data_IF_799586420247
#
_entry.id   IF_799586420247
#
_cell.length_a   1.000
_cell.length_b   1.000
_cell.length_c   1.000
_cell.angle_alpha   90.00
_cell.angle_beta   90.00
_cell.angle_gamma   90.00
#
_symmetry.space_group_name_H-M   'P 1'
#
loop_
_entity.id
_entity.type
_entity.pdbx_description
1 polymer ?
#
# COMPACT_ATOMS: atom_id res chain seq x y z
N UNK A 1 11.24 -21.16 3.57
CA UNK A 1 12.74 -21.30 3.86
C UNK A 1 13.23 -20.31 4.09
N UNK A 2 12.86 -18.87 3.35
CA UNK A 2 13.20 -17.42 3.35
C UNK A 2 12.11 -16.83 4.40
N UNK A 3 11.20 -17.76 4.79
CA UNK A 3 10.00 -16.27 5.49
C UNK A 3 10.27 -16.63 6.92
N UNK A 4 10.77 -17.25 7.58
CA UNK A 4 11.54 -18.01 8.97
C UNK A 4 12.49 -17.25 8.59
N UNK A 5 13.49 -17.17 8.02
CA UNK A 5 14.97 -16.33 7.92
C UNK A 5 14.74 -14.86 8.26
N UNK A 6 13.90 -14.83 7.51
CA UNK A 6 13.22 -12.93 7.68
C UNK A 6 12.99 -12.57 9.26
N UNK A 7 11.66 -13.50 9.55
CA UNK A 7 10.99 -13.41 10.89
C UNK A 7 11.85 -13.84 12.08
N UNK A 8 13.20 -14.10 11.58
CA UNK A 8 13.95 -14.36 12.86
C UNK A 8 15.40 -13.14 12.83
N UNK A 9 15.36 -12.35 11.94
CA UNK A 9 16.90 -11.18 11.99
C UNK A 9 16.48 -10.53 12.76
N UNK A 10 17.65 -10.18 13.61
CA UNK A 10 17.09 -9.12 15.02
C UNK A 10 17.24 -7.90 14.38
N UNK A 11 17.29 -7.69 13.37
CA UNK A 11 17.44 -6.52 12.54
C UNK A 11 16.28 -5.66 11.77
N UNK A 12 15.37 -4.93 12.27
CA UNK A 12 14.17 -4.58 11.41
C UNK A 12 14.96 -3.34 10.74
N UNK A 13 15.43 -3.63 9.54
CA UNK A 13 16.19 -2.47 8.87
C UNK A 13 14.71 -2.08 7.71
N UNK A 14 15.41 -1.09 7.08
CA UNK A 14 14.30 -0.78 5.91
C UNK A 14 14.69 -1.32 4.85
N UNK A 15 15.37 -1.99 4.90
CA UNK A 15 15.41 -3.00 3.36
C UNK A 15 14.23 -3.56 3.07
N UNK A 16 14.01 -4.23 4.20
CA UNK A 16 12.44 -4.81 3.95
C UNK A 16 11.45 -3.92 3.31
N UNK A 17 10.99 -2.67 3.17
CA UNK A 17 10.35 -1.90 2.91
C UNK A 17 10.47 -1.77 1.21
N UNK A 18 11.77 -2.08 1.00
CA UNK A 18 11.76 -1.70 -0.33
C UNK A 18 11.21 -2.81 -1.48
N UNK A 19 11.27 -4.05 -0.89
CA UNK A 19 11.00 -5.39 -1.79
C UNK A 19 9.72 -4.93 -2.11
N UNK A 20 8.98 -4.16 -1.54
CA UNK A 20 7.29 -4.83 -1.56
C UNK A 20 6.94 -3.36 -3.20
N UNK A 21 8.02 -2.30 -3.37
CA UNK A 21 8.07 -1.45 -4.44
C UNK A 21 8.79 -2.23 -5.55
N UNK A 22 9.35 -3.05 -5.39
CA UNK A 22 9.69 -3.75 -6.81
C UNK A 22 8.44 -4.45 -7.30
N UNK A 23 7.57 -5.18 -6.16
CA UNK A 23 6.66 -5.89 -7.23
C UNK A 23 5.18 -5.00 -7.68
N UNK A 24 5.44 -3.66 -7.00
CA UNK A 24 4.19 -3.03 -7.61
C UNK A 24 4.14 -2.36 -8.87
N UNK A 25 4.86 -2.29 -10.38
CA UNK A 25 4.68 -2.83 -11.72
C UNK A 25 3.96 -3.43 -12.05
N UNK A 26 3.98 -4.46 -11.39
CA UNK A 26 3.29 -5.53 -11.82
C UNK A 26 2.05 -6.08 -12.09
N UNK A 27 1.27 -5.17 -10.77
CA UNK A 27 0.00 -4.95 -10.39
C UNK A 27 -0.25 -3.77 -11.14
N UNK A 28 0.14 -2.55 -10.95
CA UNK A 28 -0.09 -1.48 -11.71
C UNK A 28 -1.30 -1.41 -12.53
N UNK A 29 -0.87 -2.16 -13.91
CA UNK A 29 -2.00 -2.60 -15.05
C UNK A 29 -3.39 -3.08 -14.97
N UNK A 30 -3.76 -4.01 -13.87
CA UNK A 30 -4.27 -4.36 -13.37
C UNK A 30 -5.47 -3.67 -12.88
N UNK A 31 -4.91 -2.81 -12.25
CA UNK A 31 -5.74 -1.98 -10.87
C UNK A 31 -5.66 -0.80 -11.25
N UNK A 32 -5.09 0.00 -12.32
CA UNK A 32 -4.83 1.70 -13.16
C UNK A 32 -7.08 2.28 -13.26
N UNK A 33 -7.49 1.12 -14.11
CA UNK A 33 -8.88 0.97 -14.36
C UNK A 33 -10.08 1.62 -13.30
N UNK A 34 -9.89 0.74 -12.39
CA UNK A 34 -10.61 0.64 -11.30
C UNK A 34 -10.28 2.32 -9.96
N UNK A 35 -8.77 2.51 -10.70
CA UNK A 35 -8.44 3.17 -9.16
C UNK A 35 -8.36 5.12 -9.91
N UNK A 36 -8.33 4.54 -11.06
CA UNK A 36 -8.69 6.08 -12.12
C UNK A 36 -10.51 6.13 -12.01
N UNK A 37 -11.01 5.33 -11.85
CA UNK A 37 -12.36 5.46 -11.49
C UNK A 37 -13.20 6.16 -10.35
N UNK A 38 -12.12 5.65 -9.16
CA UNK A 38 -12.05 6.27 -7.49
C UNK A 38 -10.85 7.45 -7.77
N UNK A 39 -10.45 7.84 -7.93
CA UNK A 39 -8.94 8.93 -8.47
C UNK A 39 -9.55 9.44 -6.69
N UNK A 40 -10.07 10.39 -6.12
CA UNK A 40 -10.00 10.89 -5.19
C UNK A 40 -9.58 10.23 -3.80
N UNK A 41 -10.17 9.07 -3.71
CA UNK A 41 -9.92 7.64 -2.93
C UNK A 41 -8.55 7.17 -3.19
N UNK A 42 -8.08 6.98 -4.02
CA UNK A 42 -6.77 6.61 -4.56
C UNK A 42 -5.85 7.59 -4.04
N UNK A 43 -6.11 9.07 -4.03
CA UNK A 43 -5.17 9.90 -3.54
C UNK A 43 -5.15 9.98 -2.10
N UNK A 44 -6.44 9.93 -1.74
CA UNK A 44 -6.77 9.68 -0.18
C UNK A 44 -5.74 8.37 0.71
N UNK A 45 -5.48 7.16 -0.07
CA UNK A 45 -5.11 6.34 0.70
C UNK A 45 -3.83 6.35 0.30
N UNK A 46 -3.25 6.73 -0.98
CA UNK A 46 -1.21 6.87 -1.14
C UNK A 46 -1.28 8.71 -0.10
N UNK A 47 -1.97 9.30 0.16
CA UNK A 47 -1.41 10.36 0.73
C UNK A 47 -1.63 10.06 2.20
N UNK A 48 -2.09 9.08 2.82
CA UNK A 48 -2.55 8.20 4.21
C UNK A 48 -1.50 7.85 4.61
N UNK A 49 -0.88 6.97 3.40
CA UNK A 49 0.29 5.63 3.68
C UNK A 49 1.66 6.52 3.68
N UNK A 50 1.65 7.79 2.97
CA UNK A 50 3.03 8.24 2.88
C UNK A 50 3.18 8.94 4.05
N UNK A 51 1.81 10.04 4.82
CA UNK A 51 1.48 10.90 6.07
C UNK A 51 2.20 9.39 6.85
N UNK A 52 1.67 8.20 7.49
CA UNK A 52 1.85 7.54 8.53
C UNK A 52 3.40 7.19 8.40
N UNK A 53 3.97 6.65 7.39
CA UNK A 53 5.28 6.73 7.23
C UNK A 53 6.06 7.61 7.44
N UNK A 54 5.75 8.71 7.13
CA UNK A 54 6.98 9.91 7.43
C UNK A 54 6.44 10.01 9.36
N UNK A 55 5.26 9.71 9.75
CA UNK A 55 5.34 10.15 11.32
C UNK A 55 6.19 9.09 11.96
N UNK A 56 6.11 7.96 11.41
CA UNK A 56 7.27 6.43 12.21
C UNK A 56 8.22 7.04 12.16
N UNK A 57 8.72 7.67 10.74
CA UNK A 57 10.68 7.90 10.43
C UNK A 57 10.89 8.99 11.31
N UNK A 58 9.85 10.10 11.91
CA UNK A 58 10.30 11.15 12.21
C UNK A 58 10.95 10.86 13.96
N UNK A 59 10.03 9.95 14.24
CA UNK A 59 9.99 9.40 15.56
C UNK A 59 11.14 8.70 15.96
N UNK A 60 11.49 8.05 14.76
CA UNK A 60 12.51 7.00 14.57
C UNK A 60 13.72 7.34 14.43
N UNK A 61 13.64 8.41 13.98
CA UNK A 61 14.94 9.54 13.43
C UNK A 61 15.31 10.20 15.09
N UNK A 62 13.97 10.94 16.05
CA UNK A 62 13.83 11.58 16.95
C UNK A 62 15.00 10.62 18.01
N UNK A 63 14.47 8.91 17.99
CA UNK A 63 14.65 8.70 19.16
C UNK A 63 16.58 8.18 18.55
N UNK A 64 16.94 7.73 17.23
CA UNK A 64 18.42 7.15 16.90
C UNK A 64 19.18 8.44 16.77
N UNK A 65 18.75 9.16 16.32
CA UNK A 65 19.81 10.58 15.70
C UNK A 65 19.29 11.77 17.31
N UNK A 66 18.51 11.67 17.52
CA UNK A 66 18.52 12.79 18.80
C UNK A 66 18.69 12.38 20.36
N UNK A 67 18.82 11.03 20.37
CA UNK A 67 19.01 10.29 21.51
C UNK A 67 17.65 10.68 22.46
N UNK A 68 16.75 11.31 22.28
CA UNK A 68 14.96 11.59 22.54
C UNK A 68 14.61 10.49 23.16
N UNK A 69 13.82 10.29 24.47
CA UNK A 69 13.17 9.18 24.62
C UNK A 69 11.70 9.43 23.83
N UNK A 70 11.64 8.97 22.50
CA UNK A 70 10.52 9.04 21.75
C UNK A 70 9.87 7.46 21.62
N UNK A 71 10.30 6.54 22.57
CA UNK A 71 9.73 5.19 22.03
C UNK A 71 8.36 4.82 22.47
N UNK A 72 7.80 5.42 23.20
CA UNK A 72 5.76 5.47 23.00
C UNK A 72 5.70 5.92 22.03
N UNK A 73 6.28 7.33 21.19
CA UNK A 73 5.59 7.76 19.90
C UNK A 73 6.19 6.97 19.38
N UNK A 74 6.74 6.04 19.20
CA UNK A 74 7.27 5.33 17.60
C UNK A 74 6.08 4.29 17.88
N UNK A 75 6.12 3.68 19.10
CA UNK A 75 4.40 2.36 19.18
C UNK A 75 3.52 3.08 18.72
N UNK A 76 3.34 3.93 19.03
CA UNK A 76 1.64 4.62 18.50
C UNK A 76 1.72 5.02 16.81
N UNK A 77 3.40 4.97 16.61
CA UNK A 77 3.20 5.81 15.10
C UNK A 77 3.37 4.51 14.71
N UNK A 78 3.68 3.27 14.70
CA UNK A 78 3.10 1.58 14.85
C UNK A 78 2.18 1.59 14.39
N UNK A 79 1.46 1.30 15.34
CA UNK A 79 -0.43 1.30 15.19
C UNK A 79 -0.50 2.02 14.24
N UNK A 80 -0.23 3.38 13.90
CA UNK A 80 -0.80 4.41 12.38
C UNK A 80 -0.60 3.67 11.19
N UNK A 81 0.80 3.11 11.42
CA UNK A 81 1.38 2.42 10.05
C UNK A 81 0.60 1.40 9.85
N UNK A 82 0.61 0.57 11.17
CA UNK A 82 -0.16 -0.92 10.86
C UNK A 82 -1.57 -0.66 10.42
N UNK A 83 -2.29 0.50 10.57
CA UNK A 83 -3.57 0.70 10.19
C UNK A 83 -3.87 1.43 9.08
N UNK A 84 -2.69 2.22 8.16
CA UNK A 84 -2.63 2.64 7.24
C UNK A 84 -2.38 1.43 6.28
N UNK A 85 -1.70 0.27 6.65
CA UNK A 85 -1.39 -0.77 5.39
C UNK A 85 -2.65 -2.01 5.50
N UNK A 86 -4.02 -1.89 6.57
CA UNK A 86 -5.12 -2.47 6.71
C UNK A 86 -5.78 -1.95 5.27
N UNK A 87 -5.96 -0.14 5.43
CA UNK A 87 -6.65 0.74 4.79
C UNK A 87 -5.91 0.38 3.41
N UNK A 88 -4.85 0.22 2.67
CA UNK A 88 -4.05 -0.12 1.57
C UNK A 88 -4.43 -1.25 1.08
N UNK A 89 -4.46 -2.17 1.97
CA UNK A 89 -4.97 -3.90 1.38
C UNK A 89 -6.29 -3.65 1.04
N UNK A 90 -7.28 -2.89 1.93
CA UNK A 90 -8.95 -3.04 1.68
C UNK A 90 -9.10 -2.46 0.26
N UNK A 91 -8.15 -1.14 0.24
CA UNK A 91 -8.10 -0.15 -1.49
C UNK A 91 -8.01 -1.30 -2.39
N UNK A 92 -6.78 -1.89 -2.31
CA UNK A 92 -6.62 -3.01 -3.51
C UNK A 92 -7.39 -3.84 -3.73
N UNK A 93 -8.14 -4.09 -2.35
CA UNK A 93 -9.18 -5.42 -3.28
C UNK A 93 -10.19 -5.28 -4.00
N UNK A 94 -10.71 -3.64 -3.08
CA UNK A 94 -11.98 -3.05 -4.13
C UNK A 94 -11.50 -2.54 -5.16
N UNK A 95 -9.84 -1.61 -5.37
CA UNK A 95 -9.93 -1.45 -6.96
C UNK A 95 -9.94 -2.62 -7.66
N UNK A 96 -9.27 -3.64 -7.71
CA UNK A 96 -9.20 -4.65 -8.34
C UNK A 96 -10.33 -5.47 -8.85
N UNK A 97 -11.53 -5.50 -7.55
CA UNK A 97 -12.86 -6.47 -8.18
C UNK A 97 -13.21 -5.21 -8.93
N UNK A 98 -13.40 -3.86 -8.78
CA UNK A 98 -13.88 -2.78 -9.77
C UNK A 98 -13.48 -3.02 -11.50
N UNK A 99 -12.07 -3.09 -11.06
CA UNK A 99 -11.16 -3.03 -12.53
C UNK A 99 -11.64 -4.33 -13.13
N UNK A 100 -11.58 -5.43 -12.43
CA UNK A 100 -12.40 -6.91 -13.21
C UNK A 100 -13.77 -6.36 -13.60
N UNK A 101 -14.81 -5.82 -12.57
CA UNK A 101 -16.13 -5.61 -13.13
C UNK A 101 -16.06 -4.50 -14.24
N UNK A 102 -15.35 -3.77 -14.21
CA UNK A 102 -15.29 -2.60 -15.66
C UNK A 102 -15.02 -3.48 -16.99
N UNK A 103 -13.66 -4.56 -16.67
CA UNK A 103 -13.13 -4.94 -17.97
C UNK A 103 -14.30 -5.96 -18.47
N UNK A 104 -14.77 -6.71 -17.51
CA UNK A 104 -15.95 -7.98 -18.37
C UNK A 104 -17.12 -6.85 -19.00
N UNK A 105 -17.62 -5.08 -17.78
CA UNK A 105 -18.59 -4.80 -19.05
C UNK A 105 -17.88 -4.28 -20.12
N UNK A 106 -16.74 -3.80 -20.50
CA UNK A 106 -16.14 -3.62 -21.59
C UNK A 106 -16.11 -4.61 -22.85
N UNK A 107 -16.21 -5.71 -22.63
CA UNK A 107 -15.67 -6.87 -23.25
C UNK A 107 -17.22 -7.45 -23.62
N UNK A 108 -18.24 -7.39 -23.00
CA UNK A 108 -19.98 -7.12 -23.42
C UNK A 108 -20.24 -6.45 -24.24
N UNK A 109 -20.16 -4.91 -24.20
CA UNK A 109 -20.11 -3.88 -24.79
C UNK A 109 -19.54 -4.42 -26.64
N UNK A 110 -18.19 -4.58 -26.26
CA UNK A 110 -17.57 -5.18 -27.64
C UNK A 110 -18.14 -6.10 -28.85
N UNK A 111 -18.74 -7.05 -27.47
CA UNK A 111 -18.89 -8.28 -28.65
C UNK A 111 -20.07 -8.08 -29.05
N UNK A 112 -21.55 -7.01 -27.79
CA UNK A 112 -22.39 -6.84 -29.35
C UNK A 112 -22.63 -5.53 -30.52
N UNK A 113 -21.06 -4.86 -29.85
CA UNK A 113 -20.89 -3.69 -31.44
C UNK A 113 -20.45 -4.71 -32.30
N UNK A 114 -19.72 -5.91 -32.60
CA UNK A 114 -19.54 -6.80 -33.39
C UNK A 114 -20.04 -7.13 -34.41
N UNK A 115 -21.08 -7.67 -33.59
CA UNK A 115 -22.58 -8.67 -33.89
C UNK A 115 -23.50 -7.91 -35.02
N UNK A 116 -23.49 -6.09 -35.08
CA UNK A 116 -24.19 -5.55 -36.29
C UNK A 116 -23.52 -5.25 -36.60
#
# INVERSE_FOLDING_TARGET
MTCIFVAFNKVYTMQYFIWWFVLLPFVVPKIIEGALHHIFLTIFVILQYIASYGIWLYYGYELEFKGKNSMFNIFIAGIIVFIANIILIIWHIYVYSLSDSLRKQKQVNLNEFLFI
#
